data_IF_702129859249
#
_entry.id   IF_702129859249
#
_cell.length_a   1.000
_cell.length_b   1.000
_cell.length_c   1.000
_cell.angle_alpha   90.00
_cell.angle_beta   90.00
_cell.angle_gamma   90.00
#
_symmetry.space_group_name_H-M   'P 1'
#
loop_
_entity.id
_entity.type
_entity.pdbx_description
1 polymer ?
#
# COMPACT_ATOMS: atom_id res chain seq x y z
N UNK A 1 -1.49 -21.05 -0.67
CA UNK A 1 -2.47 -22.05 -1.26
C UNK A 1 -3.66 -20.97 -0.16
N UNK A 2 -3.24 -21.76 1.28
CA UNK A 2 -4.53 -21.50 2.35
C UNK A 2 -4.96 -19.96 2.16
N UNK A 3 -4.15 -18.70 2.59
CA UNK A 3 -4.31 -17.87 2.96
C UNK A 3 -4.94 -17.20 1.86
N UNK A 4 -4.58 -17.70 0.65
CA UNK A 4 -5.26 -17.45 -0.98
C UNK A 4 -6.90 -17.24 -0.66
N UNK A 5 -7.25 -18.85 -0.26
CA UNK A 5 -8.19 -19.30 -0.16
C UNK A 5 -9.23 -18.45 1.05
N UNK A 6 -9.06 -18.01 2.13
CA UNK A 6 -8.96 -17.42 2.93
C UNK A 6 -9.60 -16.00 2.57
N UNK A 7 -8.87 -15.30 1.45
CA UNK A 7 -8.93 -14.49 0.70
C UNK A 7 -10.20 -14.40 0.04
N UNK A 8 -10.24 -15.36 -0.60
CA UNK A 8 -11.36 -15.84 -1.88
C UNK A 8 -12.78 -16.05 -0.84
N UNK A 9 -12.59 -16.68 0.36
CA UNK A 9 -13.78 -16.93 1.35
C UNK A 9 -14.28 -15.15 1.64
N UNK A 10 -13.73 -14.73 2.19
CA UNK A 10 -13.59 -13.53 2.82
C UNK A 10 -14.02 -12.20 1.46
N UNK A 11 -14.15 -12.52 0.20
CA UNK A 11 -15.12 -12.20 -0.91
C UNK A 11 -14.19 -10.89 -1.62
N UNK A 12 -12.70 -11.12 -1.21
CA UNK A 12 -11.49 -10.21 -1.44
C UNK A 12 -11.39 -10.60 -3.20
N UNK A 13 -11.15 -9.51 -3.99
CA UNK A 13 -10.85 -9.33 -5.00
C UNK A 13 -9.14 -9.03 -5.63
N UNK A 14 -9.37 -8.19 -5.00
CA UNK A 14 -7.48 -7.21 -4.85
C UNK A 14 -6.62 -7.73 -4.07
N UNK A 15 -5.53 -8.30 -4.33
CA UNK A 15 -4.21 -8.57 -3.14
C UNK A 15 -3.24 -7.44 -2.92
N UNK A 16 -2.76 -6.83 -2.21
CA UNK A 16 -1.34 -6.26 -1.91
C UNK A 16 -0.27 -6.88 -2.07
N UNK A 17 0.46 -7.39 -2.69
CA UNK A 17 1.61 -7.94 -2.22
C UNK A 17 3.23 -7.56 -1.41
N UNK A 18 2.37 -6.82 -0.08
CA UNK A 18 3.57 -6.38 0.21
C UNK A 18 4.87 -6.86 1.14
N UNK A 19 5.68 -6.67 1.20
CA UNK A 19 6.40 -4.93 0.63
C UNK A 19 7.76 -5.71 -0.42
N UNK A 20 7.37 -6.68 -1.15
CA UNK A 20 8.25 -7.28 -2.06
C UNK A 20 8.00 -7.87 -3.16
N UNK A 21 8.55 -8.24 -4.14
CA UNK A 21 8.16 -9.32 -5.02
C UNK A 21 8.21 -10.69 -4.76
N UNK A 22 6.71 -11.50 -4.58
CA UNK A 22 6.61 -12.35 -4.29
C UNK A 22 7.10 -13.49 -5.12
N UNK A 23 7.21 -14.90 -4.77
CA UNK A 23 7.54 -16.38 -5.45
C UNK A 23 6.52 -16.06 -7.16
N UNK A 24 7.32 -16.67 -7.67
CA UNK A 24 6.12 -16.61 -9.32
C UNK A 24 4.95 -17.59 -9.09
N UNK A 25 4.95 -18.83 -8.16
CA UNK A 25 4.08 -19.73 -8.04
C UNK A 25 3.10 -18.79 -7.13
N UNK A 26 3.01 -17.78 -6.22
CA UNK A 26 2.06 -17.03 -5.72
C UNK A 26 1.13 -16.41 -6.74
N UNK A 27 1.98 -15.74 -7.78
CA UNK A 27 1.32 -14.75 -8.65
C UNK A 27 0.90 -15.67 -9.76
N UNK A 28 1.22 -16.52 -10.02
CA UNK A 28 0.09 -17.34 -10.88
C UNK A 28 -1.05 -18.61 -9.86
N UNK A 29 -0.98 -18.65 -8.83
CA UNK A 29 -2.24 -19.31 -8.37
C UNK A 29 -3.06 -18.06 -7.97
N UNK A 30 -2.85 -16.70 -7.09
CA UNK A 30 -3.57 -15.37 -7.44
C UNK A 30 -4.43 -15.21 -8.54
N UNK A 31 -3.71 -15.36 -9.95
CA UNK A 31 -3.83 -15.23 -11.03
C UNK A 31 -5.49 -16.23 -11.78
N UNK A 32 -4.88 -17.58 -11.22
CA UNK A 32 -5.84 -18.56 -11.64
C UNK A 32 -7.36 -18.54 -10.54
N UNK A 33 -6.94 -18.12 -9.62
CA UNK A 33 -8.02 -17.24 -8.68
C UNK A 33 -8.96 -16.49 -8.74
N UNK A 34 -8.51 -15.92 -9.69
CA UNK A 34 -9.48 -14.47 -10.36
C UNK A 34 -8.70 -13.40 -8.85
N UNK A 35 -7.53 -13.35 -8.40
CA UNK A 35 -7.13 -12.03 -8.12
C UNK A 35 -6.87 -10.73 -8.80
N UNK A 36 -6.82 -9.59 -8.51
CA UNK A 36 -6.09 -8.63 -9.19
C UNK A 36 -5.24 -8.41 -8.16
N UNK A 37 -3.80 -7.99 -8.69
CA UNK A 37 -2.99 -7.92 -7.91
C UNK A 37 -2.12 -6.61 -7.87
N UNK A 38 -1.29 -6.37 -6.87
CA UNK A 38 -0.71 -5.00 -6.53
C UNK A 38 0.72 -5.50 -6.16
N UNK A 39 1.91 -5.69 -6.94
CA UNK A 39 3.44 -6.19 -6.66
C UNK A 39 4.22 -4.97 -6.22
N UNK A 40 5.15 -4.71 -5.57
CA UNK A 40 5.90 -3.89 -4.84
C UNK A 40 6.99 -4.27 -5.12
N UNK A 41 8.24 -3.24 -4.67
CA UNK A 41 10.25 -3.61 -4.54
C UNK A 41 9.87 -2.85 -2.92
N UNK A 42 11.04 -3.05 -2.35
CA UNK A 42 11.00 -3.03 -0.88
C UNK A 42 11.98 -1.61 -0.94
N UNK A 43 11.33 -0.69 -0.90
CA UNK A 43 11.34 0.73 -0.77
C UNK A 43 10.44 1.46 -0.01
N UNK A 44 11.10 1.52 1.27
CA UNK A 44 10.57 1.68 2.58
C UNK A 44 11.22 2.10 3.62
N UNK A 45 10.53 2.80 4.48
CA UNK A 45 11.18 4.12 5.28
C UNK A 45 12.28 4.48 5.31
N UNK A 46 13.23 4.13 5.79
CA UNK A 46 14.89 4.83 6.33
C UNK A 46 15.72 4.12 4.56
N UNK A 47 15.28 3.87 3.65
CA UNK A 47 16.17 4.21 2.30
C UNK A 47 17.33 5.63 2.51
N UNK A 48 18.52 5.60 2.20
CA UNK A 48 19.21 6.17 1.81
C UNK A 48 18.95 7.17 0.00
N UNK A 49 18.33 7.26 0.24
CA UNK A 49 18.18 8.13 -1.17
C UNK A 49 18.65 8.94 -2.00
N UNK A 50 20.28 9.15 -1.42
CA UNK A 50 20.95 9.88 -2.16
C UNK A 50 22.18 8.79 -2.81
N UNK A 51 22.20 7.56 -2.04
CA UNK A 51 22.88 6.59 -2.65
C UNK A 51 22.67 6.01 -3.99
N UNK A 52 23.63 6.49 -5.13
CA UNK A 52 23.45 5.67 -6.11
C UNK A 52 23.24 4.20 -6.52
N UNK A 53 24.15 3.50 -5.37
CA UNK A 53 23.98 2.29 -6.08
C UNK A 53 22.97 1.10 -5.16
N UNK A 54 21.84 2.28 -4.30
CA UNK A 54 20.75 1.97 -3.34
C UNK A 54 19.73 2.19 -4.88
N UNK A 55 19.49 3.23 -5.66
CA UNK A 55 18.52 3.69 -6.79
C UNK A 55 18.90 2.44 -7.68
N UNK A 56 20.64 2.33 -8.27
CA UNK A 56 20.33 1.28 -9.56
C UNK A 56 20.34 -0.05 -8.99
N UNK A 57 20.19 -0.47 -7.47
CA UNK A 57 19.65 -1.65 -6.76
C UNK A 57 18.33 -1.77 -7.26
N UNK A 58 16.98 -0.78 -6.66
CA UNK A 58 15.80 -0.98 -7.15
C UNK A 58 15.20 -0.80 -8.42
N UNK A 59 16.14 0.40 -9.17
CA UNK A 59 16.02 0.15 -10.48
C UNK A 59 15.77 -1.70 -11.10
N UNK A 60 16.78 -2.10 -10.48
CA UNK A 60 16.78 -3.42 -11.33
C UNK A 60 16.05 -4.39 -10.66
N UNK A 61 15.69 -4.25 -9.21
CA UNK A 61 14.51 -4.85 -8.45
C UNK A 61 13.49 -4.71 -9.15
N UNK A 62 12.95 -3.09 -9.76
CA UNK A 62 11.84 -3.47 -10.37
C UNK A 62 11.65 -3.71 -11.93
N UNK A 63 12.75 -3.45 -12.53
CA UNK A 63 12.75 -3.84 -13.87
C UNK A 63 12.70 -5.62 -14.04
N UNK A 64 13.11 -6.11 -12.86
CA UNK A 64 13.26 -7.64 -13.15
C UNK A 64 11.80 -8.14 -12.66
N UNK A 65 11.03 -7.48 -11.63
CA UNK A 65 9.68 -8.14 -10.83
C UNK A 65 8.80 -7.28 -12.48
N UNK A 66 9.03 -6.35 -12.92
CA UNK A 66 8.24 -6.19 -14.42
C UNK A 66 8.25 -6.70 -15.35
N UNK A 67 9.79 -7.39 -15.77
CA UNK A 67 9.72 -8.12 -17.24
C UNK A 67 9.35 -9.66 -16.69
N UNK A 68 9.52 -10.39 -15.31
CA UNK A 68 8.58 -11.37 -15.16
C UNK A 68 7.08 -11.88 -15.28
N UNK A 69 6.70 -10.63 -14.83
CA UNK A 69 5.21 -10.76 -14.34
C UNK A 69 4.07 -9.91 -15.19
N UNK A 70 5.13 -8.90 -15.97
CA UNK A 70 3.82 -7.63 -17.32
C UNK A 70 2.97 -8.86 -18.47
N UNK A 71 3.31 -9.89 -18.62
CA UNK A 71 2.56 -10.53 -19.54
C UNK A 71 1.42 -11.49 -18.31
N UNK A 72 1.13 -11.20 -17.31
CA UNK A 72 0.06 -11.67 -15.83
C UNK A 72 -0.94 -11.09 -15.92
N UNK A 73 -1.89 -11.17 -16.49
CA UNK A 73 -3.59 -10.90 -16.32
C UNK A 73 -4.10 -10.19 -14.88
N UNK A 74 -3.43 -11.01 -13.28
CA UNK A 74 -4.03 -10.37 -12.42
C UNK A 74 -3.12 -9.06 -12.30
N UNK A 75 -1.87 -9.05 -12.79
CA UNK A 75 -1.22 -7.36 -12.48
C UNK A 75 -1.73 -6.47 -12.75
N UNK A 76 -2.25 -5.65 -12.24
CA UNK A 76 -2.35 -4.33 -12.28
C UNK A 76 -2.38 -3.10 -12.05
N UNK A 77 -1.01 -3.39 -10.63
CA UNK A 77 -0.47 -2.28 -10.25
C UNK A 77 0.88 -2.49 -9.97
N UNK A 78 1.95 -1.65 -10.16
CA UNK A 78 3.17 -1.75 -9.72
C UNK A 78 3.81 -0.95 -8.78
N UNK A 79 4.11 -1.12 -7.31
CA UNK A 79 4.37 -0.65 -6.16
C UNK A 79 5.43 0.07 -6.40
N UNK A 80 5.80 1.34 -6.05
CA UNK A 80 7.25 2.14 -5.77
C UNK A 80 8.12 2.62 -4.97
N UNK A 81 6.92 2.64 -3.83
CA UNK A 81 7.27 3.26 -2.27
C UNK A 81 6.35 2.61 -1.57
N UNK A 82 7.06 2.56 -0.14
CA UNK A 82 5.59 2.39 0.93
C UNK A 82 6.27 2.98 1.85
N UNK A 83 5.66 3.98 2.23
CA UNK A 83 5.97 5.01 3.75
C UNK A 83 7.11 5.61 3.88
N UNK A 84 7.35 6.42 2.66
CA UNK A 84 8.49 7.08 2.13
C UNK A 84 8.49 8.50 2.88
N UNK A 85 9.56 9.11 3.26
CA UNK A 85 9.06 10.48 4.12
C UNK A 85 9.73 11.27 2.82
N UNK A 86 9.09 12.58 3.36
CA UNK A 86 9.32 13.50 1.46
C UNK A 86 10.42 13.81 1.99
N UNK A 87 11.34 13.84 0.99
CA UNK A 87 12.38 14.88 0.56
C UNK A 87 12.71 15.20 -0.99
N UNK A 88 13.27 16.47 -1.08
CA UNK A 88 13.43 15.99 -2.87
C UNK A 88 14.70 14.96 -3.40
N UNK A 89 15.06 14.72 -2.65
CA UNK A 89 16.17 13.28 -3.13
C UNK A 89 15.44 11.71 -3.27
N UNK A 90 14.76 11.61 -2.03
CA UNK A 90 13.17 10.53 -1.97
C UNK A 90 12.39 11.47 -3.67
N UNK A 91 12.18 12.22 -3.49
CA UNK A 91 11.07 12.70 -5.20
C UNK A 91 11.62 12.07 -6.48
N UNK A 92 13.44 12.79 -6.37
CA UNK A 92 13.92 11.97 -7.58
C UNK A 92 14.44 10.86 -7.66
N UNK A 93 14.68 10.46 -6.55
CA UNK A 93 14.59 8.31 -6.64
C UNK A 93 13.39 8.02 -7.20
N UNK A 94 12.10 8.23 -6.39
CA UNK A 94 10.98 7.50 -7.05
C UNK A 94 10.63 8.04 -8.80
N UNK A 95 10.97 9.16 -9.21
CA UNK A 95 10.86 9.49 -10.44
C UNK A 95 11.73 8.77 -11.20
N UNK A 96 12.93 8.41 -11.20
CA UNK A 96 13.57 7.39 -11.77
C UNK A 96 13.52 6.08 -11.48
N UNK A 97 12.41 5.78 -10.83
CA UNK A 97 11.71 4.45 -10.48
C UNK A 97 10.68 4.74 -11.94
N UNK A 98 9.87 5.51 -11.75
CA UNK A 98 8.49 5.25 -12.47
C UNK A 98 9.13 5.87 -14.04
N UNK A 99 10.03 6.50 -14.31
CA UNK A 99 10.95 6.72 -15.62
C UNK A 99 10.87 5.09 -16.07
N UNK A 100 11.70 4.25 -15.03
CA UNK A 100 12.04 2.92 -15.96
C UNK A 100 11.19 1.98 -15.39
N UNK A 101 10.54 2.14 -14.64
CA UNK A 101 8.66 1.49 -14.67
C UNK A 101 8.21 1.47 -16.36
N UNK A 102 8.11 2.89 -16.39
CA UNK A 102 7.14 2.84 -17.48
C UNK A 102 7.73 3.32 -19.12
N UNK A 103 9.43 2.59 -19.12
CA UNK A 103 9.96 2.18 -20.10
C UNK A 103 9.46 0.70 -20.69
N UNK A 104 9.32 -0.08 -19.47
CA UNK A 104 9.04 -1.14 -19.31
C UNK A 104 7.54 -1.58 -20.14
N UNK A 105 6.76 -1.00 -19.11
CA UNK A 105 4.85 -1.35 -18.79
C UNK A 105 4.44 0.05 -18.85
N UNK A 106 3.64 0.75 -19.98
CA UNK A 106 3.24 1.54 -19.74
C UNK A 106 1.34 1.26 -20.03
N UNK A 107 1.42 -0.23 -19.65
CA UNK A 107 -0.32 -0.64 -19.42
C UNK A 107 -0.82 -0.56 -18.45
N UNK A 108 0.08 -0.73 -17.31
CA UNK A 108 -0.50 -1.18 -16.06
C UNK A 108 -0.16 0.35 -14.76
N UNK A 109 -0.82 0.51 -13.61
CA UNK A 109 -0.82 2.00 -13.02
C UNK A 109 0.30 2.03 -11.91
N UNK A 110 1.08 2.85 -11.56
CA UNK A 110 2.21 2.92 -10.41
C UNK A 110 1.13 3.64 -9.67
N UNK A 111 1.68 3.31 -8.45
CA UNK A 111 1.52 3.17 -6.72
C UNK A 111 2.49 3.07 -6.06
N UNK A 112 2.27 4.26 -4.97
CA UNK A 112 2.98 4.55 -3.80
C UNK A 112 2.14 4.43 -2.65
N UNK A 113 2.59 3.99 -1.50
CA UNK A 113 1.76 3.73 -0.06
C UNK A 113 1.96 5.21 0.78
N UNK A 114 1.54 5.70 1.10
CA UNK A 114 1.92 6.92 2.22
C UNK A 114 1.16 6.68 3.64
N UNK A 115 2.22 6.75 4.58
CA UNK A 115 1.58 6.89 6.01
C UNK A 115 1.25 9.08 6.42
N UNK A 116 2.41 9.56 5.96
CA UNK A 116 1.77 11.07 6.69
C UNK A 116 0.48 11.40 6.24
N UNK A 117 -0.69 10.76 6.83
CA UNK A 117 -1.93 11.65 7.03
C UNK A 117 -2.13 12.20 8.36
N UNK A 118 -2.35 13.00 8.34
CA UNK A 118 -2.80 13.39 9.71
C UNK A 118 -4.48 14.39 9.92
N UNK A 119 -4.95 14.34 10.71
CA UNK A 119 -6.43 14.64 10.79
C UNK A 119 -6.17 16.19 11.34
N UNK A 120 -7.06 17.30 10.41
CA UNK A 120 -6.88 18.60 10.73
C UNK A 120 -8.99 18.67 11.07
N UNK A 121 -8.66 19.38 12.97
CA UNK A 121 -9.32 19.38 13.59
C UNK A 121 -10.41 20.70 13.30
N UNK A 122 -9.76 21.36 12.76
CA UNK A 122 -10.15 22.71 11.84
C UNK A 122 -11.39 22.32 10.92
N UNK A 123 -10.92 22.06 10.03
CA UNK A 123 -11.57 21.47 8.81
C UNK A 123 -12.36 19.78 8.77
N UNK A 124 -11.40 19.50 10.11
CA UNK A 124 -12.81 18.00 10.33
C UNK A 124 -12.53 17.06 9.09
N UNK A 125 -11.33 16.74 8.34
CA UNK A 125 -11.11 15.66 8.23
C UNK A 125 -9.27 15.53 8.21
N UNK A 126 -9.47 14.55 6.78
CA UNK A 126 -7.81 13.81 7.04
C UNK A 126 -6.86 14.41 5.66
N UNK A 127 -6.08 14.95 6.25
CA UNK A 127 -5.14 15.32 5.23
C UNK A 127 -3.74 14.50 4.63
N UNK A 128 -3.95 14.71 3.44
CA UNK A 128 -2.28 14.23 2.89
C UNK A 128 -1.29 15.26 2.21
N UNK A 129 -0.77 15.72 2.26
CA UNK A 129 0.09 16.76 1.47
C UNK A 129 1.74 16.25 1.19
N UNK A 130 1.62 15.27 0.06
CA UNK A 130 2.39 14.98 -0.55
C UNK A 130 2.34 15.16 -1.95
N UNK A 131 3.58 16.08 -2.51
CA UNK A 131 4.04 16.70 -3.75
C UNK A 131 3.64 15.66 -4.89
N UNK A 132 4.36 14.38 -4.44
CA UNK A 132 5.07 12.97 -5.45
C UNK A 132 3.57 12.43 -5.99
N UNK A 133 2.46 12.62 -4.61
CA UNK A 133 1.36 11.97 -5.25
C UNK A 133 0.52 12.53 -6.87
N UNK A 134 1.45 13.84 -7.39
CA UNK A 134 0.64 14.36 -8.79
C UNK A 134 1.56 13.13 -9.93
N UNK A 135 2.40 12.66 -9.47
CA UNK A 135 3.52 11.91 -10.60
C UNK A 135 2.78 10.00 -10.76
N UNK A 136 1.91 9.96 -10.00
CA UNK A 136 1.48 8.62 -9.65
C UNK A 136 -0.13 8.61 -10.43
N UNK A 137 -0.56 7.27 -10.88
CA UNK A 137 -1.51 6.92 -11.51
C UNK A 137 -2.66 6.85 -10.25
N UNK A 138 -1.97 6.45 -9.35
CA UNK A 138 -3.07 5.90 -7.96
C UNK A 138 -2.14 6.33 -6.49
N UNK A 139 -2.51 6.92 -6.07
CA UNK A 139 -2.14 7.36 -4.05
C UNK A 139 -3.09 6.72 -3.64
N UNK A 140 -2.48 5.86 -2.76
CA UNK A 140 -2.53 4.62 -1.41
C UNK A 140 -2.35 5.35 0.10
N UNK A 141 -3.07 4.74 0.68
CA UNK A 141 -2.70 5.72 2.27
C UNK A 141 -2.38 4.57 3.23
N UNK A 142 -1.94 4.26 3.92
CA UNK A 142 -1.61 3.72 5.26
C UNK A 142 -2.15 4.57 6.40
N UNK A 143 -3.36 3.79 6.94
CA UNK A 143 -3.90 4.53 8.17
C UNK A 143 -4.81 3.40 9.06
N UNK A 144 -3.93 3.28 10.41
CA UNK A 144 -4.65 2.27 11.12
C UNK A 144 -5.48 3.03 12.34
N UNK A 145 -6.58 3.63 11.85
CA UNK A 145 -7.46 4.64 12.68
C UNK A 145 -8.05 3.36 13.58
N UNK A 146 -7.80 3.69 14.84
CA UNK A 146 -8.26 3.14 16.36
C UNK A 146 -7.04 1.64 16.59
N UNK A 147 -5.94 1.54 15.84
CA UNK A 147 -5.10 0.82 16.00
C UNK A 147 -3.61 1.47 16.83
N UNK A 148 -3.00 2.33 15.71
CA UNK A 148 -2.08 2.93 16.14
C UNK A 148 -2.68 4.11 16.46
N UNK A 149 -3.76 4.94 16.23
CA UNK A 149 -3.91 6.21 16.75
C UNK A 149 -5.77 5.91 16.74
N UNK A 150 -5.58 7.01 18.00
CA UNK A 150 -7.93 7.20 18.46
C UNK A 150 -8.19 7.72 16.93
N UNK A 151 -9.39 7.17 17.08
CA UNK A 151 -10.47 7.54 16.27
C UNK A 151 -11.08 8.99 16.77
N UNK A 152 -10.40 9.87 15.33
CA UNK A 152 -10.91 11.38 15.91
C UNK A 152 -12.23 11.34 15.49
N UNK A 153 -12.75 10.82 14.25
CA UNK A 153 -14.26 10.66 14.21
C UNK A 153 -14.46 9.06 14.07
N UNK A 154 -15.93 8.84 13.54
CA UNK A 154 -16.33 7.76 12.50
C UNK A 154 -15.96 7.31 11.69
N UNK A 155 -15.62 5.89 11.45
CA UNK A 155 -14.93 5.40 10.28
C UNK A 155 -15.98 5.93 9.10
N UNK A 156 -16.93 5.90 9.10
CA UNK A 156 -18.34 6.01 8.19
C UNK A 156 -18.08 7.60 8.10
N UNK A 157 -18.04 8.91 8.58
CA UNK A 157 -18.32 9.99 8.90
C UNK A 157 -16.25 10.44 8.17
N UNK A 158 -15.20 10.18 8.21
CA UNK A 158 -14.32 10.11 8.00
C UNK A 158 -13.95 10.80 6.12
N UNK A 159 -14.23 12.25 6.09
CA UNK A 159 -13.79 13.13 4.83
C UNK A 159 -12.34 13.13 4.77
N UNK A 160 -11.61 12.45 3.45
CA UNK A 160 -10.18 12.44 2.94
C UNK A 160 -10.08 13.64 1.93
N UNK A 161 -9.06 14.93 2.48
CA UNK A 161 -8.74 15.66 1.76
C UNK A 161 -6.93 15.27 0.78
N UNK A 162 -6.94 14.56 0.06
CA UNK A 162 -5.50 14.37 -0.80
C UNK A 162 -5.49 15.08 -1.57
N UNK A 163 -4.38 16.11 -1.36
CA UNK A 163 -4.21 16.64 -2.73
C UNK A 163 -3.69 15.90 -3.89
N UNK A 164 -4.73 15.64 -4.66
CA UNK A 164 -4.70 15.16 -5.81
C UNK A 164 -6.12 14.92 -6.47
N UNK A 165 -5.82 14.52 -7.82
CA UNK A 165 -7.02 14.21 -8.86
C UNK A 165 -7.27 12.95 -9.01
N UNK A 166 -6.47 12.22 -8.35
CA UNK A 166 -6.05 10.27 -8.28
C UNK A 166 -7.02 9.99 -7.86
N UNK A 167 -7.15 8.79 -8.39
CA UNK A 167 -7.73 7.32 -7.55
C UNK A 167 -6.96 7.74 -6.13
N UNK A 168 -8.22 7.11 -4.71
CA UNK A 168 -7.70 7.17 -3.50
C UNK A 168 -7.88 5.54 -3.36
N UNK A 169 -6.66 5.00 -2.64
CA UNK A 169 -6.66 3.80 -1.97
C UNK A 169 -6.38 3.48 -0.64
N UNK A 170 -7.06 3.09 0.22
CA UNK A 170 -6.90 2.86 2.07
C UNK A 170 -6.06 1.47 1.51
N UNK A 171 -4.76 1.42 2.00
CA UNK A 171 -3.70 0.49 1.05
C UNK A 171 -3.52 -0.19 2.26
N UNK A 172 -3.50 0.24 3.84
CA UNK A 172 -3.36 -0.69 5.31
C UNK A 172 -4.42 -0.48 5.94
N UNK A 173 -4.98 -0.81 7.10
CA UNK A 173 -6.21 -0.24 8.04
C UNK A 173 -6.09 -1.29 8.75
N UNK A 174 -7.14 -1.31 9.87
CA UNK A 174 -7.29 -2.03 10.79
C UNK A 174 -6.60 -2.46 11.95
N UNK A 175 -6.63 -3.86 12.69
CA UNK A 175 -6.09 -4.23 13.74
C UNK A 175 -5.84 -5.40 14.32
N UNK A 176 -4.59 -5.83 14.95
CA UNK A 176 -4.79 -7.15 15.19
C UNK A 176 -5.30 -8.26 16.18
N UNK A 177 -5.82 -9.37 16.44
CA UNK A 177 -6.03 -10.06 17.32
C UNK A 177 -5.46 -11.23 17.86
N UNK A 178 -5.38 -11.86 19.07
CA UNK A 178 -5.16 -13.00 19.32
C UNK A 178 -6.45 -14.14 19.06
N UNK A 179 -5.70 -14.87 18.33
CA UNK A 179 -6.59 -16.12 18.39
C UNK A 179 -6.89 -16.65 19.54
N UNK A 180 -8.72 -16.07 19.37
CA UNK A 180 -9.48 -17.08 20.56
C UNK A 180 -9.49 -16.18 21.86
N UNK A 181 -8.79 -14.97 21.79
CA UNK A 181 -8.91 -13.92 23.28
C UNK A 181 -10.22 -13.34 22.40
N UNK A 182 -10.95 -12.82 23.61
CA UNK A 182 -12.39 -12.28 24.06
C UNK A 182 -11.92 -10.99 24.60
N UNK A 183 -12.87 -10.23 24.42
CA UNK A 183 -12.72 -8.95 25.58
C UNK A 183 -13.58 -7.95 25.31
N UNK A 184 -13.07 -6.51 25.57
CA UNK A 184 -14.21 -5.36 25.28
C UNK A 184 -13.94 -5.20 23.76
N UNK A 185 -14.85 -5.32 22.98
CA UNK A 185 -14.58 -4.42 21.86
C UNK A 185 -13.99 -2.84 21.49
N UNK A 186 -14.32 -2.03 22.70
CA UNK A 186 -13.91 -0.46 22.63
C UNK A 186 -12.65 -0.50 23.52
N UNK A 187 -11.81 -1.52 23.70
CA UNK A 187 -10.40 -1.42 24.60
C UNK A 187 -9.30 -2.21 23.40
N UNK A 188 -8.71 -1.15 22.88
CA UNK A 188 -7.69 -1.53 21.81
C UNK A 188 -6.57 -2.41 22.48
N UNK A 189 -5.96 -2.28 23.55
CA UNK A 189 -5.04 -3.19 24.19
C UNK A 189 -5.61 -4.51 24.87
N UNK A 190 -6.85 -4.70 24.51
CA UNK A 190 -7.69 -5.91 24.90
C UNK A 190 -6.87 -7.30 23.90
N UNK A 191 -6.58 -7.10 22.77
CA UNK A 191 -6.36 -7.80 21.54
C UNK A 191 -7.51 -8.74 21.52
N UNK A 192 -8.48 -8.32 21.32
CA UNK A 192 -9.36 -9.57 21.16
C UNK A 192 -10.01 -9.54 20.09
N UNK A 193 -10.36 -10.71 19.64
CA UNK A 193 -11.20 -10.87 18.60
C UNK A 193 -12.52 -9.47 17.87
N UNK A 194 -13.35 -9.60 19.19
CA UNK A 194 -14.26 -8.32 18.98
C UNK A 194 -13.71 -6.84 19.30
N UNK A 195 -12.84 -6.79 19.28
CA UNK A 195 -12.09 -5.27 19.14
C UNK A 195 -11.65 -5.21 17.28
N UNK A 196 -10.94 -6.26 17.34
CA UNK A 196 -10.64 -6.14 15.70
C UNK A 196 -11.92 -6.46 15.11
N UNK A 197 -12.94 -7.32 14.92
CA UNK A 197 -14.17 -7.09 14.28
C UNK A 197 -15.00 -5.54 14.31
N UNK A 198 -14.49 -4.96 15.25
CA UNK A 198 -15.26 -3.61 14.90
C UNK A 198 -13.95 -2.69 14.46
N UNK A 199 -13.29 -2.50 14.06
CA UNK A 199 -12.42 -2.31 13.61
C UNK A 199 -12.61 -1.99 11.46
#
# INVERSE_FOLDING_TARGET
AMLLNEAKALGVNMIRLAHYPQNEYTVRLAEKMGFLLWQEIPIWQGIDFTDNDTRKKAQRMLSEMIKRDQNRCAVGYWGIANETQPSKERNEFLTSLLETGKQLDTTRLYVAAFDLVHFNSEKQRFVMEDSFTSQLDVVAINKYMGWYHPWPVEPKDAIWEVVTDKPLIISEFGGEALYGQSGDENVVSSWSEEYQARL
#
